data_IF_889839872087
#
_entry.id   IF_889839872087
#
_cell.length_a   1.000
_cell.length_b   1.000
_cell.length_c   1.000
_cell.angle_alpha   90.00
_cell.angle_beta   90.00
_cell.angle_gamma   90.00
#
_symmetry.space_group_name_H-M   'P 1'
#
loop_
_entity.id
_entity.type
_entity.pdbx_description
1 polymer ?
#
# COMPACT_ATOMS: atom_id res chain seq x y z
N UNK A 1 12.83 -78.04 39.26
CA UNK A 1 12.27 -77.46 38.07
C UNK A 1 14.14 -76.97 37.91
N UNK A 2 14.77 -76.92 36.74
CA UNK A 2 16.29 -76.26 36.65
C UNK A 2 16.02 -74.56 36.07
N UNK A 3 16.77 -73.68 36.97
CA UNK A 3 16.36 -72.15 36.40
C UNK A 3 17.65 -72.75 35.20
N UNK A 4 16.90 -71.61 33.93
CA UNK A 4 17.55 -70.98 32.89
C UNK A 4 18.81 -70.37 33.53
N UNK A 5 19.98 -70.70 33.37
CA UNK A 5 20.86 -69.46 33.68
C UNK A 5 20.86 -68.67 32.94
N UNK A 6 20.72 -68.16 31.62
CA UNK A 6 20.98 -67.47 30.48
C UNK A 6 22.25 -67.24 29.62
N UNK A 7 22.76 -68.26 29.95
CA UNK A 7 24.31 -68.66 29.04
C UNK A 7 24.85 -70.06 29.32
N UNK A 8 25.43 -70.11 27.93
CA UNK A 8 26.09 -71.72 27.74
C UNK A 8 26.63 -72.17 29.12
N UNK A 9 26.26 -73.19 28.99
CA UNK A 9 26.24 -73.86 30.62
C UNK A 9 26.98 -75.33 30.34
N UNK A 10 27.86 -75.29 31.22
CA UNK A 10 27.94 -77.16 30.88
C UNK A 10 27.14 -78.03 32.15
N UNK A 11 26.57 -78.87 31.85
CA UNK A 11 25.88 -79.95 32.54
C UNK A 11 26.87 -80.80 33.73
N UNK A 12 27.54 -80.49 34.86
CA UNK A 12 28.38 -81.59 35.45
C UNK A 12 27.39 -82.42 35.57
N UNK A 13 28.04 -83.99 35.61
CA UNK A 13 26.90 -85.08 36.44
C UNK A 13 26.45 -84.94 37.70
N UNK A 14 25.05 -84.59 37.98
CA UNK A 14 24.72 -84.71 39.47
C UNK A 14 25.02 -82.39 39.83
N UNK A 15 25.04 -81.96 39.00
CA UNK A 15 25.45 -80.75 39.59
C UNK A 15 24.20 -79.18 38.93
N UNK A 16 24.73 -78.29 39.38
CA UNK A 16 23.83 -77.24 39.26
C UNK A 16 24.65 -76.75 37.68
N UNK A 17 23.74 -75.78 37.07
CA UNK A 17 24.03 -75.23 35.41
C UNK A 17 25.03 -74.48 36.05
N UNK A 18 26.90 -75.04 35.79
CA UNK A 18 27.58 -73.51 35.81
C UNK A 18 28.10 -73.00 34.26
N UNK A 19 28.80 -72.16 34.43
CA UNK A 19 28.91 -71.31 32.90
C UNK A 19 29.90 -72.26 32.27
N UNK A 20 29.80 -72.65 30.97
CA UNK A 20 30.61 -73.31 29.93
C UNK A 20 32.48 -73.29 30.58
N UNK A 21 33.05 -74.64 30.88
CA UNK A 21 34.32 -74.29 31.01
C UNK A 21 34.85 -75.36 29.97
N UNK A 22 35.76 -75.18 29.40
CA UNK A 22 36.59 -76.05 28.51
C UNK A 22 37.60 -76.42 29.45
N UNK A 23 37.41 -78.15 29.19
CA UNK A 23 39.05 -78.89 29.59
C UNK A 23 39.78 -79.03 28.99
N UNK A 24 40.23 -78.83 27.85
CA UNK A 24 40.92 -79.50 26.65
C UNK A 24 41.50 -78.43 26.14
N UNK A 25 41.04 -76.89 25.67
CA UNK A 25 41.55 -75.95 24.78
C UNK A 25 41.08 -75.04 25.69
N UNK A 26 41.96 -74.58 27.00
CA UNK A 26 41.12 -73.57 28.00
C UNK A 26 40.81 -71.45 27.49
N UNK A 27 41.26 -71.27 26.67
CA UNK A 27 41.38 -70.28 25.79
C UNK A 27 40.27 -69.93 25.07
N UNK A 28 39.69 -70.55 24.36
CA UNK A 28 38.30 -70.50 23.91
C UNK A 28 37.41 -71.08 24.29
N UNK A 29 37.31 -71.10 25.84
CA UNK A 29 36.52 -70.75 26.79
C UNK A 29 35.99 -69.40 27.00
N UNK A 30 36.88 -68.49 27.21
CA UNK A 30 36.33 -66.83 27.18
C UNK A 30 35.92 -66.37 26.06
N UNK A 31 36.68 -67.28 24.63
CA UNK A 31 35.46 -66.46 23.20
C UNK A 31 34.15 -66.73 23.58
N UNK A 32 33.25 -68.25 23.88
CA UNK A 32 32.54 -68.62 23.99
C UNK A 32 31.59 -67.46 25.14
N UNK A 33 32.25 -67.56 26.19
CA UNK A 33 31.81 -66.77 27.25
C UNK A 33 32.10 -65.16 26.80
N UNK A 34 32.23 -64.74 26.11
CA UNK A 34 32.43 -63.38 25.32
C UNK A 34 31.55 -63.44 24.46
N UNK A 35 31.14 -63.91 23.34
CA UNK A 35 30.42 -64.67 22.40
C UNK A 35 28.73 -64.60 23.17
N UNK A 36 28.60 -64.96 24.11
CA UNK A 36 27.44 -65.30 24.93
C UNK A 36 26.93 -63.75 25.53
N UNK A 37 27.95 -63.46 26.01
CA UNK A 37 27.54 -61.97 26.71
C UNK A 37 27.24 -61.10 25.00
N UNK A 38 27.83 -60.88 24.45
CA UNK A 38 27.88 -60.19 22.99
C UNK A 38 26.31 -60.21 22.31
N UNK A 39 25.51 -61.57 22.18
CA UNK A 39 24.28 -61.94 21.51
C UNK A 39 23.76 -61.28 22.89
N UNK A 40 23.77 -61.24 24.02
CA UNK A 40 23.05 -60.29 25.32
C UNK A 40 22.94 -59.08 25.20
N UNK A 41 23.91 -58.32 23.77
CA UNK A 41 23.79 -57.07 24.18
C UNK A 41 25.46 -56.25 24.95
N UNK A 42 25.98 -57.11 25.61
CA UNK A 42 27.07 -56.91 26.46
C UNK A 42 28.81 -57.39 25.90
N UNK A 43 28.89 -56.07 24.97
CA UNK A 43 30.15 -56.23 24.21
C UNK A 43 31.13 -55.21 23.99
N UNK A 44 32.51 -55.44 23.60
CA UNK A 44 33.46 -54.14 23.73
C UNK A 44 33.48 -53.61 22.28
N UNK A 45 33.18 -52.18 22.45
CA UNK A 45 33.52 -51.37 20.53
C UNK A 45 33.88 -51.56 20.35
N UNK A 46 35.35 -50.48 21.13
CA UNK A 46 36.41 -50.07 20.27
C UNK A 46 37.27 -49.69 21.68
N UNK A 47 38.57 -49.77 21.68
CA UNK A 47 39.36 -49.50 22.59
C UNK A 47 40.39 -50.28 23.16
N UNK A 48 40.56 -50.11 24.75
CA UNK A 48 41.22 -51.29 25.21
C UNK A 48 43.33 -51.57 25.18
N UNK A 49 42.87 -50.66 23.67
CA UNK A 49 44.75 -51.21 23.32
C UNK A 49 45.61 -51.23 24.61
N UNK A 50 46.29 -52.43 24.98
CA UNK A 50 46.87 -52.78 26.15
C UNK A 50 48.66 -52.50 25.71
N UNK A 51 49.25 -50.97 26.36
CA UNK A 51 50.49 -51.22 26.64
C UNK A 51 50.93 -51.83 28.19
N UNK A 52 52.88 -50.98 28.34
CA UNK A 52 53.39 -51.17 28.58
C UNK A 52 53.01 -52.89 29.67
N UNK A 53 52.84 -53.67 28.41
CA UNK A 53 52.76 -55.41 29.22
C UNK A 53 53.77 -55.86 29.51
N UNK A 54 54.12 -56.71 30.68
CA UNK A 54 55.47 -57.05 31.24
C UNK A 54 54.27 -58.30 31.81
N UNK A 55 54.69 -59.61 32.51
CA UNK A 55 54.92 -60.92 32.38
C UNK A 55 53.53 -61.00 33.77
N UNK A 56 53.12 -60.13 34.39
CA UNK A 56 52.06 -59.59 35.31
C UNK A 56 51.67 -58.46 35.25
N UNK A 57 51.57 -57.68 34.83
CA UNK A 57 50.83 -56.63 34.41
C UNK A 57 50.74 -55.62 33.00
N UNK A 58 49.86 -54.68 32.90
CA UNK A 58 49.35 -54.31 31.76
C UNK A 58 49.02 -53.13 31.95
N UNK A 59 49.13 -51.84 31.04
CA UNK A 59 47.97 -50.53 31.22
C UNK A 59 47.26 -51.12 29.87
N UNK A 60 45.81 -50.68 30.25
CA UNK A 60 45.19 -51.10 29.59
C UNK A 60 44.39 -49.67 29.16
N UNK A 61 44.33 -49.03 27.97
CA UNK A 61 44.05 -47.50 27.03
C UNK A 61 42.38 -47.78 27.84
N UNK A 62 41.91 -46.23 27.69
CA UNK A 62 40.33 -46.20 27.77
C UNK A 62 39.46 -46.93 26.56
N UNK A 63 38.38 -47.57 26.89
CA UNK A 63 37.86 -47.78 25.24
C UNK A 63 35.89 -47.79 25.93
N UNK A 64 35.33 -48.08 25.07
CA UNK A 64 33.68 -48.15 25.35
C UNK A 64 33.38 -49.62 25.12
N UNK A 65 32.34 -49.96 25.95
CA UNK A 65 31.40 -50.82 25.72
C UNK A 65 30.24 -50.94 25.75
N UNK A 66 29.23 -51.75 24.88
CA UNK A 66 27.94 -51.70 24.44
C UNK A 66 27.42 -52.45 25.84
N UNK A 67 27.02 -52.22 26.59
CA UNK A 67 25.82 -53.01 27.80
C UNK A 67 24.37 -52.72 28.35
N UNK A 68 23.77 -53.74 27.63
CA UNK A 68 22.38 -53.88 27.90
C UNK A 68 21.61 -52.91 27.28
N UNK A 69 22.64 -52.80 25.79
CA UNK A 69 21.99 -51.59 24.82
C UNK A 69 22.78 -50.29 24.83
N UNK A 70 23.13 -50.05 25.99
CA UNK A 70 23.69 -48.57 25.92
C UNK A 70 25.18 -48.51 25.75
N UNK A 71 25.87 -47.02 25.10
CA UNK A 71 27.08 -47.36 24.86
C UNK A 71 27.78 -46.90 26.57
N UNK A 72 28.72 -47.47 26.92
CA UNK A 72 29.26 -47.26 28.16
C UNK A 72 30.41 -46.80 28.28
N UNK A 73 31.19 -45.27 28.35
CA UNK A 73 32.59 -45.44 28.73
C UNK A 73 33.44 -46.05 30.02
N UNK A 74 34.69 -46.78 29.68
CA UNK A 74 35.71 -47.57 30.71
C UNK A 74 36.59 -46.56 30.59
N UNK A 75 37.00 -46.16 32.05
CA UNK A 75 38.75 -45.90 31.87
C UNK A 75 39.46 -46.95 31.84
N UNK A 76 40.40 -46.08 31.24
CA UNK A 76 41.66 -47.03 31.05
C UNK A 76 42.16 -47.22 32.77
N UNK A 77 43.19 -48.03 33.07
CA UNK A 77 44.22 -48.26 34.05
C UNK A 77 44.86 -49.33 33.85
N UNK A 78 46.05 -49.50 34.77
CA UNK A 78 46.94 -50.49 35.29
C UNK A 78 46.36 -51.71 35.58
N UNK A 79 46.64 -52.92 35.70
CA UNK A 79 46.03 -54.39 35.56
C UNK A 79 47.29 -55.30 36.18
N UNK A 80 47.30 -55.84 37.02
CA UNK A 80 47.97 -56.67 37.23
C UNK A 80 47.48 -58.04 37.82
N UNK A 81 48.16 -58.47 37.18
CA UNK A 81 47.31 -60.37 37.49
C UNK A 81 48.46 -60.60 38.80
N UNK A 82 47.39 -62.04 39.54
CA UNK A 82 47.65 -62.76 40.32
C UNK A 82 48.35 -64.17 39.81
N UNK A 83 49.57 -63.67 40.65
CA UNK A 83 50.85 -65.17 40.30
C UNK A 83 50.31 -66.26 40.51
N UNK A 84 49.38 -66.61 40.89
CA UNK A 84 48.85 -68.17 41.45
C UNK A 84 48.35 -69.12 40.99
N UNK A 85 48.85 -69.20 39.26
CA UNK A 85 49.12 -70.02 38.39
C UNK A 85 49.81 -69.90 37.34
N UNK A 86 50.85 -70.60 37.09
CA UNK A 86 51.69 -70.25 36.35
C UNK A 86 51.35 -70.39 34.85
N UNK A 87 49.87 -70.97 34.38
CA UNK A 87 49.24 -70.94 33.18
C UNK A 87 48.39 -70.37 33.40
N UNK A 88 47.50 -69.01 34.13
CA UNK A 88 46.41 -69.04 34.55
C UNK A 88 45.87 -68.29 33.52
N UNK A 89 44.52 -68.27 33.44
CA UNK A 89 44.03 -67.27 32.35
C UNK A 89 43.36 -66.36 33.02
N UNK A 90 43.55 -64.86 32.90
CA UNK A 90 42.82 -64.09 33.72
C UNK A 90 41.85 -63.30 32.75
N UNK A 91 40.85 -62.98 32.69
CA UNK A 91 39.82 -62.59 32.46
C UNK A 91 39.57 -60.86 32.79
N UNK A 92 39.89 -60.08 31.65
CA UNK A 92 39.67 -58.65 31.84
C UNK A 92 37.88 -58.48 31.49
N UNK A 93 37.57 -57.51 32.63
CA UNK A 93 36.09 -57.13 32.31
C UNK A 93 36.33 -55.92 32.30
N UNK A 94 35.18 -55.05 31.74
CA UNK A 94 34.66 -53.64 32.73
C UNK A 94 33.46 -54.21 33.22
N UNK A 95 33.95 -54.05 34.56
CA UNK A 95 32.49 -53.84 35.63
C UNK A 95 32.05 -52.30 35.52
N UNK A 96 30.78 -52.13 36.02
CA UNK A 96 30.20 -50.46 35.77
C UNK A 96 31.19 -49.67 34.83
N UNK A 97 31.97 -48.75 35.39
CA UNK A 97 32.91 -47.69 34.88
C UNK A 97 34.30 -48.08 34.63
N UNK A 98 34.48 -49.12 35.10
CA UNK A 98 36.12 -49.74 35.88
C UNK A 98 36.35 -50.85 35.03
N UNK A 99 37.54 -50.95 34.39
CA UNK A 99 38.60 -52.19 34.71
C UNK A 99 38.63 -52.83 35.86
N UNK A 100 38.34 -54.18 35.79
CA UNK A 100 38.48 -55.44 36.78
C UNK A 100 39.08 -56.87 36.14
N UNK A 101 39.87 -57.00 36.68
CA UNK A 101 40.59 -58.35 36.34
C UNK A 101 40.38 -59.51 37.60
N UNK A 102 39.59 -60.57 36.83
CA UNK A 102 38.82 -61.79 37.54
C UNK A 102 39.76 -63.03 37.44
N UNK A 103 40.66 -63.01 38.64
CA UNK A 103 41.52 -64.44 38.03
C UNK A 103 40.94 -65.49 38.15
N UNK A 104 41.83 -66.63 37.47
CA UNK A 104 41.27 -67.71 37.29
C UNK A 104 41.80 -68.47 39.08
N UNK A 105 40.30 -69.69 39.56
CA UNK A 105 40.59 -70.55 40.40
C UNK A 105 41.45 -71.60 40.25
N UNK A 106 41.48 -71.96 39.51
CA UNK A 106 42.38 -73.28 39.21
C UNK A 106 43.29 -72.99 37.85
N UNK A 107 44.73 -73.49 37.78
CA UNK A 107 45.44 -73.74 36.26
C UNK A 107 44.38 -74.03 35.14
N UNK A 108 44.37 -73.52 34.48
CA UNK A 108 44.16 -73.80 33.01
C UNK A 108 42.83 -73.39 32.79
N UNK A 109 42.33 -72.74 33.75
CA UNK A 109 40.69 -72.57 33.67
C UNK A 109 40.46 -70.71 33.57
N UNK A 110 39.64 -70.66 32.65
CA UNK A 110 38.97 -69.33 32.56
C UNK A 110 37.85 -68.80 33.69
N UNK A 111 38.42 -67.83 33.90
CA UNK A 111 37.34 -67.39 35.72
C UNK A 111 35.35 -67.45 35.19
N UNK A 112 35.11 -68.03 35.83
CA UNK A 112 33.36 -67.57 35.48
C UNK A 112 33.36 -65.46 35.53
N UNK A 113 32.20 -65.39 35.04
CA UNK A 113 31.78 -63.74 35.04
C UNK A 113 30.83 -63.60 35.65
N UNK A 114 30.59 -62.11 35.90
CA UNK A 114 29.25 -62.23 36.95
C UNK A 114 27.73 -61.49 36.16
N UNK A 115 26.97 -61.02 36.60
CA UNK A 115 25.57 -60.46 35.60
C UNK A 115 26.46 -59.14 35.63
N UNK A 116 26.26 -58.17 34.53
CA UNK A 116 26.75 -56.65 34.47
C UNK A 116 28.34 -56.58 33.55
N UNK A 117 28.98 -57.80 33.65
CA UNK A 117 30.36 -58.02 33.25
C UNK A 117 30.32 -57.93 31.95
N UNK A 118 31.22 -57.18 31.28
CA UNK A 118 31.71 -57.30 29.86
C UNK A 118 33.58 -57.96 29.65
N UNK A 119 33.29 -59.13 29.12
CA UNK A 119 34.54 -59.30 28.74
C UNK A 119 35.21 -58.48 27.82
N UNK A 120 35.98 -58.08 28.48
CA UNK A 120 37.15 -57.39 27.24
C UNK A 120 38.44 -58.01 26.10
N UNK A 121 39.05 -58.96 27.22
CA UNK A 121 40.64 -60.00 26.58
C UNK A 121 40.42 -60.96 27.67
N UNK A 122 41.29 -62.27 27.34
CA UNK A 122 41.92 -63.29 28.19
C UNK A 122 43.49 -62.76 28.23
N UNK A 123 43.64 -62.36 29.38
CA UNK A 123 45.46 -62.49 29.83
C UNK A 123 46.19 -63.66 30.55
N UNK A 124 47.08 -63.61 29.25
CA UNK A 124 47.32 -65.29 29.82
C UNK A 124 48.55 -65.01 30.82
N UNK A 125 49.16 -65.71 31.81
CA UNK A 125 49.69 -65.69 33.00
C UNK A 125 50.71 -67.00 32.53
N UNK A 126 51.74 -66.77 31.78
CA UNK A 126 52.69 -68.33 30.89
C UNK A 126 54.35 -68.13 31.44
N UNK A 127 54.17 -66.70 32.53
CA UNK A 127 55.62 -66.76 32.76
C UNK A 127 56.01 -66.32 31.69
N UNK A 128 55.42 -65.76 30.64
CA UNK A 128 56.71 -64.63 29.50
C UNK A 128 56.18 -63.58 29.28
N UNK A 129 57.15 -62.50 28.79
CA UNK A 129 57.73 -61.08 29.12
C UNK A 129 57.36 -60.81 27.12
N UNK A 130 56.53 -60.38 26.77
CA UNK A 130 54.77 -59.83 27.54
C UNK A 130 54.31 -60.44 27.90
N UNK A 131 53.16 -60.81 28.43
CA UNK A 131 52.21 -61.94 28.69
C UNK A 131 51.71 -61.91 27.44
N UNK A 132 50.50 -62.81 27.12
CA UNK A 132 49.37 -63.22 25.86
C UNK A 132 48.26 -62.43 25.59
N UNK A 133 47.32 -61.85 24.99
CA UNK A 133 46.21 -61.07 25.40
C UNK A 133 45.45 -61.66 24.20
N UNK A 134 44.22 -62.17 24.42
CA UNK A 134 43.38 -62.19 23.37
C UNK A 134 41.69 -61.30 23.28
N UNK A 135 41.94 -60.26 23.08
CA UNK A 135 40.80 -58.72 22.67
C UNK A 135 39.40 -60.01 22.17
N UNK A 136 38.65 -59.49 22.59
CA UNK A 136 36.97 -59.58 22.15
C UNK A 136 36.55 -58.58 21.79
N UNK A 137 36.87 -57.28 21.43
CA UNK A 137 36.63 -56.44 20.69
C UNK A 137 36.29 -56.73 19.46
N UNK A 138 34.74 -55.62 18.85
CA UNK A 138 34.59 -56.18 17.28
C UNK A 138 35.40 -55.09 16.15
N UNK A 139 36.00 -53.55 16.47
CA UNK A 139 36.16 -52.94 15.99
C UNK A 139 35.03 -51.96 15.50
N UNK A 140 33.68 -51.97 15.88
CA UNK A 140 33.04 -51.16 15.33
C UNK A 140 32.63 -49.92 15.71
N UNK A 141 32.64 -49.56 14.50
CA UNK A 141 32.88 -47.86 13.96
C UNK A 141 31.50 -47.46 14.20
N UNK A 142 30.63 -47.79 13.81
CA UNK A 142 29.34 -46.91 13.64
C UNK A 142 28.10 -48.12 13.99
N UNK A 143 27.13 -47.66 14.85
CA UNK A 143 25.34 -48.52 14.90
C UNK A 143 24.48 -47.83 14.05
N UNK A 144 23.80 -48.45 13.52
CA UNK A 144 22.36 -48.11 12.82
C UNK A 144 21.33 -48.89 13.35
N UNK A 145 20.07 -48.82 13.58
CA UNK A 145 18.84 -49.40 13.78
C UNK A 145 17.84 -49.39 12.60
N UNK A 146 17.90 -50.55 12.19
CA UNK A 146 16.72 -50.08 10.69
C UNK A 146 15.93 -50.99 11.48
N UNK A 147 14.64 -50.52 10.86
CA UNK A 147 13.19 -51.37 10.78
C UNK A 147 13.12 -51.55 9.66
N UNK A 148 12.64 -53.01 9.90
CA UNK A 148 11.69 -53.68 8.75
C UNK A 148 10.65 -53.73 8.14
N UNK A 149 9.75 -53.91 7.38
CA UNK A 149 8.73 -54.28 7.79
C UNK A 149 8.57 -55.43 6.34
N UNK A 150 7.51 -56.29 6.62
CA UNK A 150 6.96 -57.11 5.52
C UNK A 150 6.12 -57.17 4.57
N UNK A 151 6.33 -57.02 3.23
CA UNK A 151 5.36 -57.07 2.26
C UNK A 151 5.81 -57.91 1.55
N UNK A 152 6.14 -59.14 1.37
CA UNK A 152 7.18 -60.40 0.65
C UNK A 152 8.34 -60.33 0.18
N UNK A 153 9.12 -59.42 1.36
CA UNK A 153 10.73 -59.29 1.02
C UNK A 153 11.53 -58.14 2.06
N UNK A 154 12.93 -58.28 2.60
CA UNK A 154 13.38 -57.43 3.31
C UNK A 154 13.74 -56.37 2.19
N UNK A 155 13.03 -55.25 2.65
CA UNK A 155 12.68 -53.85 1.95
C UNK A 155 12.83 -52.99 3.48
N UNK A 156 13.31 -52.43 3.61
CA UNK A 156 13.92 -51.14 4.98
C UNK A 156 13.02 -50.06 4.55
N UNK A 157 12.32 -49.92 5.69
CA UNK A 157 10.90 -49.09 6.28
C UNK A 157 11.73 -47.17 6.47
N UNK A 158 12.75 -48.11 7.00
CA UNK A 158 13.48 -46.55 7.82
C UNK A 158 14.38 -47.20 8.81
N UNK A 159 15.56 -45.74 8.71
CA UNK A 159 16.92 -45.93 9.43
C UNK A 159 16.82 -45.03 10.37
N UNK A 160 17.52 -45.39 11.75
CA UNK A 160 17.50 -44.55 12.89
C UNK A 160 19.39 -44.58 12.45
N UNK A 161 20.20 -44.01 12.05
CA UNK A 161 21.44 -43.64 12.09
C UNK A 161 22.00 -42.39 12.67
N UNK A 162 22.88 -42.82 13.52
CA UNK A 162 23.90 -42.27 14.58
C UNK A 162 25.36 -41.86 14.49
N UNK A 163 25.53 -40.42 13.83
CA UNK A 163 27.24 -40.27 14.24
C UNK A 163 27.71 -39.31 14.96
N UNK A 164 28.94 -38.63 15.02
CA UNK A 164 29.20 -37.66 15.58
C UNK A 164 28.90 -36.17 15.70
N UNK A 165 28.38 -36.06 14.65
CA UNK A 165 27.08 -34.96 14.40
C UNK A 165 25.82 -34.33 14.50
N UNK A 166 25.08 -36.22 14.47
CA UNK A 166 23.96 -35.69 15.37
C UNK A 166 23.23 -37.55 15.18
N UNK A 167 21.71 -36.95 14.80
CA UNK A 167 21.01 -38.70 14.52
C UNK A 167 20.46 -38.30 13.09
N UNK A 168 20.75 -39.25 12.09
CA UNK A 168 19.46 -39.10 10.62
C UNK A 168 18.74 -40.07 10.84
N UNK A 169 17.29 -39.79 10.00
CA UNK A 169 16.63 -40.58 10.51
C UNK A 169 16.11 -40.42 8.92
N UNK A 170 15.85 -41.63 8.69
CA UNK A 170 15.23 -41.86 7.04
C UNK A 170 13.80 -42.97 7.21
N UNK A 171 13.00 -42.79 6.23
CA UNK A 171 11.53 -43.67 6.36
C UNK A 171 11.15 -43.25 6.68
N UNK A 172 10.32 -41.68 6.99
CA UNK A 172 9.98 -41.05 8.24
C UNK A 172 8.40 -41.17 7.50
N UNK A 173 8.49 -41.03 6.34
CA UNK A 173 7.42 -41.06 5.52
C UNK A 173 6.99 -40.94 4.05
N UNK A 174 6.12 -42.01 3.33
CA UNK A 174 5.52 -41.86 2.15
C UNK A 174 4.76 -40.54 1.95
N UNK A 175 5.68 -39.56 1.10
CA UNK A 175 5.05 -38.10 0.72
C UNK A 175 3.57 -37.98 0.00
N UNK A 176 3.13 -39.43 -0.67
CA UNK A 176 2.42 -39.49 -1.80
C UNK A 176 0.59 -39.08 -0.86
N UNK A 177 0.75 -38.81 0.25
CA UNK A 177 -0.46 -38.48 0.52
C UNK A 177 -0.30 -37.74 1.82
N UNK A 178 -0.53 -36.61 1.52
CA UNK A 178 -1.06 -35.29 2.93
C UNK A 178 -2.36 -35.73 3.36
N UNK A 179 -2.93 -36.35 3.60
CA UNK A 179 -4.33 -35.98 4.11
C UNK A 179 -3.98 -34.24 4.81
N UNK A 180 -5.77 -33.42 4.49
CA UNK A 180 -5.48 -31.99 5.28
C UNK A 180 -5.62 -32.65 6.54
N UNK A 181 -4.78 -32.92 7.53
CA UNK A 181 -4.71 -33.25 8.71
C UNK A 181 -4.66 -31.95 9.81
N UNK A 182 -6.31 -32.11 10.52
CA UNK A 182 -6.51 -30.99 11.16
C UNK A 182 -5.64 -30.74 12.47
N UNK A 183 -4.35 -30.28 12.64
CA UNK A 183 -3.56 -30.39 13.74
C UNK A 183 -4.10 -30.22 15.05
N UNK A 184 -4.42 -31.14 16.16
CA UNK A 184 -4.29 -30.81 17.21
C UNK A 184 -3.26 -29.99 18.29
N UNK A 185 -3.94 -30.00 19.57
CA UNK A 185 -3.27 -28.93 20.33
C UNK A 185 -1.72 -29.88 20.96
N UNK A 186 -1.78 -31.22 20.75
CA UNK A 186 -0.63 -31.63 21.48
C UNK A 186 0.33 -32.11 20.12
N UNK A 187 -0.01 -32.31 18.91
CA UNK A 187 0.50 -32.64 17.34
C UNK A 187 1.87 -32.14 17.47
N UNK A 188 3.05 -32.75 17.40
CA UNK A 188 4.81 -32.28 17.19
C UNK A 188 4.50 -31.93 15.91
N UNK A 189 5.19 -30.70 15.01
CA UNK A 189 6.07 -30.79 13.47
C UNK A 189 7.04 -30.78 14.13
N UNK A 190 7.94 -31.67 12.96
CA UNK A 190 9.82 -31.69 13.28
C UNK A 190 9.97 -31.20 11.91
N UNK A 191 10.48 -29.98 12.39
CA UNK A 191 11.37 -28.95 10.59
C UNK A 191 13.35 -29.50 10.62
N UNK A 192 13.25 -29.96 9.56
CA UNK A 192 14.58 -30.32 9.31
C UNK A 192 14.82 -28.63 9.00
N UNK A 193 15.80 -27.73 9.86
CA UNK A 193 16.59 -26.51 9.25
C UNK A 193 17.73 -27.17 8.44
N UNK A 194 17.61 -26.56 7.35
CA UNK A 194 18.74 -26.53 6.20
C UNK A 194 19.88 -25.80 6.83
N UNK A 195 20.18 -25.16 7.84
CA UNK A 195 21.62 -24.39 7.82
C UNK A 195 21.48 -24.35 9.26
N UNK A 196 21.00 -24.90 10.38
CA UNK A 196 21.54 -25.91 11.52
C UNK A 196 20.89 -27.27 11.68
N UNK A 197 21.90 -27.94 10.77
CA UNK A 197 21.03 -29.56 10.90
C UNK A 197 21.40 -30.68 11.61
N UNK A 198 22.05 -30.19 12.78
CA UNK A 198 22.14 -30.74 13.98
C UNK A 198 21.16 -30.43 15.50
N UNK A 199 20.09 -29.91 15.39
CA UNK A 199 19.26 -30.06 15.99
C UNK A 199 17.73 -29.93 15.72
N UNK A 200 16.95 -30.58 16.01
CA UNK A 200 15.55 -31.28 15.73
C UNK A 200 14.87 -29.82 16.90
N UNK A 201 14.53 -29.34 15.78
CA UNK A 201 13.61 -27.98 16.46
C UNK A 201 12.23 -27.49 16.73
N UNK A 202 11.96 -28.07 18.01
CA UNK A 202 10.49 -28.05 18.24
C UNK A 202 9.92 -26.47 18.31
N UNK A 203 8.76 -26.56 17.11
CA UNK A 203 8.13 -25.08 17.28
C UNK A 203 6.84 -25.49 18.00
N UNK A 204 6.87 -24.72 18.53
CA UNK A 204 5.78 -24.16 19.10
C UNK A 204 4.09 -23.96 17.97
N UNK A 205 2.95 -24.14 19.02
CA UNK A 205 1.85 -24.10 18.15
C UNK A 205 2.03 -22.38 17.96
N UNK A 206 2.51 -21.81 18.22
CA UNK A 206 2.76 -20.20 18.06
C UNK A 206 3.49 -19.94 17.12
N UNK A 207 4.85 -20.25 16.83
CA UNK A 207 5.73 -20.66 15.87
C UNK A 207 4.95 -21.03 14.33
N UNK A 208 3.79 -21.83 14.65
CA UNK A 208 3.29 -22.09 13.43
C UNK A 208 2.66 -20.92 13.08
N UNK A 209 1.63 -20.42 13.83
CA UNK A 209 0.46 -19.54 13.66
C UNK A 209 1.51 -18.26 14.01
N UNK A 210 2.58 -17.70 13.86
CA UNK A 210 3.24 -16.59 13.32
C UNK A 210 3.79 -17.06 11.91
N UNK A 211 4.32 -18.12 11.01
CA UNK A 211 4.48 -18.29 9.78
C UNK A 211 3.00 -18.06 9.19
N UNK A 212 1.99 -18.08 9.80
CA UNK A 212 0.80 -17.53 9.06
C UNK A 212 0.35 -16.34 9.83
N UNK A 213 1.61 -15.35 9.94
CA UNK A 213 1.62 -13.74 9.54
C UNK A 213 0.83 -13.80 8.39
N UNK A 214 -0.68 -13.51 8.39
CA UNK A 214 -1.25 -12.56 7.43
C UNK A 214 -1.23 -11.73 8.57
N UNK A 215 -1.47 -10.55 8.63
CA UNK A 215 -1.76 -9.89 10.02
C UNK A 215 -2.56 -9.80 9.71
N UNK A 216 -3.35 -9.69 11.58
CA UNK A 216 -4.32 -10.09 12.18
C UNK A 216 -5.71 -8.46 12.05
N UNK A 217 -4.57 -7.61 11.58
CA UNK A 217 -5.48 -6.72 11.10
C UNK A 217 -5.77 -6.46 9.59
N UNK A 218 -6.26 -6.23 8.63
CA UNK A 218 -6.54 -6.34 7.50
C UNK A 218 -5.17 -4.52 7.34
N UNK A 219 -5.07 -4.60 5.92
CA UNK A 219 -3.68 -3.68 5.85
C UNK A 219 -4.54 -2.56 6.09
N UNK A 220 -5.47 -2.31 5.61
CA UNK A 220 -6.44 -1.01 5.70
C UNK A 220 -7.53 -1.10 7.18
N UNK A 221 -7.80 -0.92 8.38
CA UNK A 221 -8.91 -1.21 9.09
C UNK A 221 -10.21 -0.30 8.55
N UNK A 222 -10.96 -1.16 8.26
CA UNK A 222 -12.53 -0.39 8.56
C UNK A 222 -12.84 -0.07 9.67
N UNK A 223 -12.46 1.16 10.54
CA UNK A 223 -13.29 2.05 11.38
C UNK A 223 -14.26 2.63 11.05
N UNK A 224 -15.21 2.45 10.27
CA UNK A 224 -16.06 3.40 10.40
C UNK A 224 -16.12 5.08 10.41
N UNK A 225 -14.90 5.36 9.68
CA UNK A 225 -14.36 6.99 10.19
C UNK A 225 -12.61 6.89 9.06
N UNK A 226 -11.76 7.50 9.48
CA UNK A 226 -10.92 7.94 8.57
C UNK A 226 -9.86 6.77 8.86
N UNK A 227 -9.52 5.93 7.81
CA UNK A 227 -8.74 4.72 7.75
C UNK A 227 -7.15 5.03 8.18
N UNK A 228 -6.68 4.08 9.43
CA UNK A 228 -5.53 4.41 9.28
C UNK A 228 -4.75 3.70 8.77
N UNK A 229 -3.88 3.68 8.54
CA UNK A 229 -2.46 2.33 8.11
C UNK A 229 -1.99 1.71 9.19
N UNK A 230 -2.00 -0.01 8.94
CA UNK A 230 -1.55 -0.55 10.10
C UNK A 230 0.11 -0.34 9.97
N UNK A 231 0.74 -0.62 11.36
CA UNK A 231 2.26 -0.03 11.58
C UNK A 231 3.60 -0.91 10.90
N UNK A 232 3.76 0.00 10.08
CA UNK A 232 5.05 -0.42 8.70
C UNK A 232 4.45 -0.67 7.51
N UNK A 233 3.07 -0.08 7.25
CA UNK A 233 3.14 -0.12 6.23
C UNK A 233 2.51 1.61 5.89
N UNK A 234 3.46 2.35 4.75
CA UNK A 234 3.76 3.17 4.26
C UNK A 234 2.54 4.31 3.32
N UNK A 235 2.61 5.14 3.17
CA UNK A 235 1.63 5.45 2.31
C UNK A 235 1.78 5.53 0.90
N UNK A 236 3.23 5.51 0.26
CA UNK A 236 3.98 5.24 -0.71
C UNK A 236 3.56 4.28 -1.48
N UNK A 237 3.74 2.69 -0.54
CA UNK A 237 3.33 1.47 -0.47
C UNK A 237 1.92 1.05 -1.43
N UNK A 238 0.93 1.93 -0.21
CA UNK A 238 -0.43 1.82 -0.41
C UNK A 238 -0.80 2.52 -1.93
N UNK A 239 -0.48 3.67 -2.13
CA UNK A 239 -0.18 4.73 -3.44
C UNK A 239 0.21 3.52 -4.59
N UNK A 240 1.18 2.80 -4.29
CA UNK A 240 1.97 1.94 -5.37
C UNK A 240 0.89 0.75 -5.42
N UNK A 241 0.27 0.26 -4.54
CA UNK A 241 -0.51 -1.16 -5.02
C UNK A 241 -1.84 -0.44 -5.61
N UNK A 242 -2.66 0.60 -5.20
CA UNK A 242 -3.44 1.05 -6.03
C UNK A 242 -3.37 1.47 -6.79
N UNK A 243 -2.25 1.54 -7.74
CA UNK A 243 -2.01 2.39 -8.37
C UNK A 243 -2.54 3.62 -9.00
N UNK A 244 -2.79 4.47 -7.81
CA UNK A 244 -3.47 5.85 -7.72
C UNK A 244 -1.99 6.84 -8.01
N UNK A 245 -1.83 7.23 -9.11
CA UNK A 245 -1.06 8.30 -9.45
C UNK A 245 -2.03 9.77 -8.91
N UNK A 246 -0.42 10.78 -8.41
CA UNK A 246 -1.02 11.82 -8.58
C UNK A 246 -2.26 12.78 -9.06
N UNK A 247 -2.70 12.04 -10.32
CA UNK A 247 -3.15 12.53 -11.64
C UNK A 247 -4.97 11.40 -11.39
N UNK A 248 -4.58 10.86 -10.59
CA UNK A 248 -6.09 10.06 -10.52
C UNK A 248 -6.96 10.57 -9.24
N UNK A 249 -6.52 11.35 -8.84
CA UNK A 249 -7.27 12.31 -7.27
C UNK A 249 -8.23 13.28 -7.89
N UNK A 250 -7.92 13.52 -9.52
CA UNK A 250 -8.64 14.31 -10.14
C UNK A 250 -10.08 13.68 -10.79
N UNK A 251 -10.15 12.86 -11.14
CA UNK A 251 -11.01 11.80 -11.58
C UNK A 251 -12.48 11.47 -10.81
N UNK A 252 -12.33 11.87 -9.87
CA UNK A 252 -13.34 11.56 -8.67
C UNK A 252 -14.90 12.84 -8.76
N UNK A 253 -14.36 13.89 -9.40
CA UNK A 253 -15.29 15.11 -10.17
C UNK A 253 -16.21 14.39 -10.87
N UNK A 254 -16.09 13.18 -11.74
CA UNK A 254 -16.93 12.84 -12.90
C UNK A 254 -18.72 12.27 -12.38
N UNK A 255 -18.71 11.96 -11.26
CA UNK A 255 -19.76 11.11 -11.13
C UNK A 255 -20.78 11.42 -9.86
N UNK A 256 -20.73 12.95 -9.29
CA UNK A 256 -20.97 14.22 -8.11
C UNK A 256 -22.14 15.26 -8.72
N UNK A 257 -23.37 15.22 -8.86
CA UNK A 257 -24.18 16.02 -9.49
C UNK A 257 -23.95 17.94 -8.71
N UNK A 258 -23.09 17.76 -7.79
CA UNK A 258 -22.49 19.05 -7.14
C UNK A 258 -21.46 18.87 -6.62
N UNK A 259 -20.53 19.96 -7.12
CA UNK A 259 -19.13 20.02 -6.67
C UNK A 259 -19.76 21.35 -5.42
N UNK A 260 -19.67 20.31 -4.64
CA UNK A 260 -19.73 21.27 -3.21
C UNK A 260 -18.12 21.32 -2.76
N UNK A 261 -17.61 22.69 -3.19
CA UNK A 261 -15.97 22.75 -2.39
C UNK A 261 -16.13 23.73 -1.96
N UNK A 262 -15.89 23.66 -0.49
CA UNK A 262 -15.84 24.17 0.60
C UNK A 262 -14.64 25.19 1.08
N UNK A 263 -13.82 25.28 -0.29
CA UNK A 263 -12.75 25.97 -0.28
C UNK A 263 -12.53 26.60 -1.90
N UNK A 264 -10.97 27.57 -2.32
CA UNK A 264 -11.29 28.01 -3.64
C UNK A 264 -10.94 27.36 -4.51
N UNK A 265 -11.45 27.28 -6.00
CA UNK A 265 -11.28 26.88 -7.07
C UNK A 265 -10.49 27.12 -8.01
N UNK A 266 -9.45 26.53 -7.98
CA UNK A 266 -8.08 26.80 -9.07
C UNK A 266 -8.23 26.02 -10.46
N UNK A 267 -8.51 27.15 -11.28
CA UNK A 267 -7.99 26.45 -13.00
C UNK A 267 -6.55 27.13 -13.32
N UNK A 268 -5.98 25.69 -13.65
CA UNK A 268 -4.53 26.32 -14.32
C UNK A 268 -4.53 27.25 -15.49
N UNK A 269 -3.35 26.44 -16.77
CA UNK A 269 -3.36 27.20 -17.85
C UNK A 269 -4.88 27.04 -18.93
N UNK A 270 -5.71 26.78 -18.30
CA UNK A 270 -6.87 26.21 -19.11
C UNK A 270 -7.83 27.24 -18.23
N UNK A 271 -9.18 27.27 -19.51
CA UNK A 271 -10.26 28.34 -19.39
C UNK A 271 -11.22 27.96 -18.32
N UNK A 272 -11.23 28.71 -16.98
CA UNK A 272 -12.39 28.83 -16.02
C UNK A 272 -13.43 29.36 -16.53
N UNK A 273 -14.41 28.29 -17.06
CA UNK A 273 -15.66 28.72 -17.62
C UNK A 273 -16.17 28.56 -16.40
N UNK A 274 -16.52 29.79 -15.81
CA UNK A 274 -17.75 29.78 -14.53
C UNK A 274 -18.70 31.05 -15.26
N UNK A 275 -18.70 31.90 -15.03
CA UNK A 275 -17.72 33.17 -14.02
C UNK A 275 -18.67 34.15 -13.60
N UNK A 276 -18.97 34.20 -12.57
CA UNK A 276 -19.63 35.79 -12.03
C UNK A 276 -19.32 36.89 -12.24
N UNK A 277 -18.63 37.21 -13.51
CA UNK A 277 -18.26 38.82 -13.74
C UNK A 277 -18.33 38.49 -15.74
N UNK A 278 -17.88 37.53 -16.12
CA UNK A 278 -18.68 36.90 -17.94
C UNK A 278 -19.39 36.48 -17.55
N UNK A 279 -20.41 35.86 -16.85
CA UNK A 279 -21.11 35.16 -16.77
C UNK A 279 -21.94 34.69 -15.11
N UNK A 280 -22.78 35.42 -14.71
CA UNK A 280 -23.13 35.25 -13.43
C UNK A 280 -24.65 34.68 -13.64
N UNK A 281 -24.98 33.44 -13.00
CA UNK A 281 -25.95 33.52 -12.63
C UNK A 281 -25.88 32.86 -11.33
N UNK A 282 -27.33 33.76 -10.50
CA UNK A 282 -28.45 33.32 -9.40
C UNK A 282 -27.42 33.46 -8.62
N UNK A 283 -27.20 34.40 -7.80
CA UNK A 283 -26.00 34.39 -6.65
C UNK A 283 -26.77 34.98 -5.38
N UNK A 284 -26.31 34.74 -4.32
CA UNK A 284 -27.12 34.84 -2.91
C UNK A 284 -27.55 36.84 -2.58
N UNK A 285 -27.21 37.43 -3.48
CA UNK A 285 -26.99 38.58 -3.43
C UNK A 285 -28.20 39.11 -4.20
N UNK A 286 -28.42 38.50 -5.30
CA UNK A 286 -29.33 38.22 -6.31
C UNK A 286 -29.67 36.69 -6.71
N UNK A 287 -31.64 36.43 -6.47
CA UNK A 287 -32.04 35.54 -6.99
C UNK A 287 -32.62 35.50 -8.62
N UNK A 288 -32.35 34.85 -9.54
CA UNK A 288 -33.12 34.59 -10.38
C UNK A 288 -32.83 36.04 -11.70
N UNK A 289 -31.05 35.92 -11.48
CA UNK A 289 -30.23 36.73 -12.27
C UNK A 289 -29.13 36.59 -12.92
N UNK A 290 -29.09 37.21 -14.19
CA UNK A 290 -27.85 36.67 -15.24
C UNK A 290 -26.88 38.01 -15.71
N UNK A 291 -25.32 38.13 -15.11
CA UNK A 291 -25.00 39.01 -15.44
C UNK A 291 -23.76 38.83 -16.63
N UNK A 292 -23.42 39.42 -17.74
CA UNK A 292 -23.07 39.12 -18.51
C UNK A 292 -21.61 40.31 -18.63
N UNK A 293 -20.20 40.23 -18.52
CA UNK A 293 -19.62 41.55 -18.31
C UNK A 293 -20.16 42.11 -17.20
N UNK A 294 -20.66 41.75 -16.03
CA UNK A 294 -21.52 42.54 -15.25
C UNK A 294 -22.06 41.64 -13.95
N UNK A 295 -21.30 42.15 -12.96
CA UNK A 295 -21.49 41.17 -11.70
C UNK A 295 -22.88 41.35 -10.61
N UNK A 296 -23.26 42.48 -11.27
CA UNK A 296 -24.04 43.14 -10.28
C UNK A 296 -25.68 43.58 -11.00
N UNK A 297 -26.09 42.43 -11.91
CA UNK A 297 -27.21 42.41 -12.72
C UNK A 297 -28.32 43.37 -12.08
N UNK A 298 -28.86 44.46 -12.50
CA UNK A 298 -29.86 45.01 -12.05
C UNK A 298 -31.06 44.64 -12.24
N UNK A 299 -31.03 44.04 -13.67
CA UNK A 299 -32.39 43.33 -14.00
C UNK A 299 -31.81 41.86 -14.42
N UNK A 300 -32.79 41.16 -14.92
CA UNK A 300 -32.92 39.37 -14.89
C UNK A 300 -31.82 39.38 -15.65
N UNK A 301 -31.58 39.89 -17.11
CA UNK A 301 -30.25 40.01 -17.45
C UNK A 301 -29.71 41.70 -17.77
N UNK A 302 -28.51 41.93 -17.30
CA UNK A 302 -27.81 42.97 -17.49
C UNK A 302 -26.07 42.51 -18.06
N UNK A 303 -25.98 43.18 -19.33
CA UNK A 303 -25.00 43.09 -20.25
C UNK A 303 -24.28 44.29 -20.34
N UNK A 304 -22.97 44.23 -19.74
CA UNK A 304 -21.69 45.53 -19.87
C UNK A 304 -21.07 45.75 -20.74
N UNK A 305 -20.76 45.89 -21.96
CA UNK A 305 -20.25 45.37 -23.45
C UNK A 305 -20.87 45.33 -24.69
N UNK A 306 -19.96 45.04 -25.93
CA UNK A 306 -20.67 45.20 -27.02
C UNK A 306 -21.48 43.79 -27.21
N UNK A 307 -22.63 44.39 -27.46
CA UNK A 307 -23.49 42.96 -27.79
C UNK A 307 -23.92 42.94 -29.13
N UNK A 308 -23.69 41.93 -30.25
CA UNK A 308 -23.55 41.69 -31.65
C UNK A 308 -24.57 40.26 -31.90
N UNK A 309 -25.61 40.50 -32.74
CA UNK A 309 -26.31 39.67 -32.78
C UNK A 309 -27.57 40.48 -34.07
N UNK A 310 -27.92 39.27 -34.89
CA UNK A 310 -28.51 39.65 -36.46
C UNK A 310 -30.55 40.48 -35.79
N UNK A 311 -30.51 40.56 -34.54
CA UNK A 311 -31.72 41.28 -34.10
C UNK A 311 -32.39 41.58 -32.59
N UNK A 312 -31.88 43.04 -32.40
CA UNK A 312 -31.72 43.92 -31.38
C UNK A 312 -32.95 44.79 -31.17
N UNK A 313 -34.00 44.80 -30.72
CA UNK A 313 -34.74 45.63 -30.61
C UNK A 313 -34.61 46.43 -29.02
N UNK A 314 -34.56 47.57 -29.17
CA UNK A 314 -34.14 48.70 -27.87
C UNK A 314 -35.34 49.64 -27.82
N UNK A 315 -36.11 49.83 -26.85
CA UNK A 315 -37.21 50.85 -26.43
C UNK A 315 -36.28 52.31 -25.52
N UNK A 316 -36.17 53.35 -26.57
CA UNK A 316 -35.38 54.73 -25.92
C UNK A 316 -36.20 55.41 -25.28
N UNK A 317 -35.79 55.64 -24.10
CA UNK A 317 -36.46 56.77 -23.34
C UNK A 317 -36.27 58.50 -24.02
N UNK A 318 -36.88 59.04 -23.62
CA UNK A 318 -37.07 60.82 -24.48
C UNK A 318 -36.47 61.98 -23.19
N UNK A 319 -35.77 62.53 -23.90
CA UNK A 319 -35.59 63.94 -22.78
C UNK A 319 -36.95 64.92 -23.32
N UNK A 320 -37.31 65.02 -22.08
CA UNK A 320 -37.97 66.67 -22.10
C UNK A 320 -37.03 67.88 -21.66
N UNK A 321 -36.93 68.53 -22.30
CA UNK A 321 -37.29 70.19 -22.33
C UNK A 321 -37.71 71.60 -21.86
N UNK A 322 -37.68 71.81 -20.44
CA UNK A 322 -38.19 72.71 -19.68
C UNK A 322 -37.54 73.64 -19.66
N UNK A 323 -37.72 74.82 -20.61
CA UNK A 323 -37.20 76.20 -20.06
C UNK A 323 -37.75 77.38 -19.50
N UNK A 324 -36.94 77.21 -18.24
CA UNK A 324 -37.02 78.16 -17.33
C UNK A 324 -35.95 79.55 -17.92
N UNK A 325 -36.87 80.43 -18.27
CA UNK A 325 -36.29 81.72 -18.28
C UNK A 325 -36.65 82.68 -17.27
N UNK A 326 -35.41 82.87 -16.22
CA UNK A 326 -35.28 84.03 -14.91
C UNK A 326 -35.68 85.00 -15.38
N UNK A 327 -36.39 85.78 -15.08
CA UNK A 327 -36.75 87.40 -15.26
C UNK A 327 -36.12 88.26 -14.79
N UNK A 328 -34.83 88.25 -14.59
CA UNK A 328 -34.29 89.61 -13.61
C UNK A 328 -33.12 90.20 -14.03
N UNK A 329 -31.82 89.46 -15.34
CA UNK A 329 -30.77 90.81 -15.34
C UNK A 329 -30.76 91.66 -17.28
N UNK A 330 -30.32 93.08 -16.79
CA UNK A 330 -29.91 94.33 -17.67
C UNK A 330 -29.55 93.69 -19.04
N UNK A 331 -29.27 94.55 -20.22
CA UNK A 331 -29.09 94.48 -21.41
C UNK A 331 -27.61 94.70 -22.07
N UNK A 332 -26.76 93.57 -22.74
CA UNK A 332 -25.77 93.97 -23.17
C UNK A 332 -25.19 92.06 -23.84
N UNK A 333 -24.44 92.50 -25.14
CA UNK A 333 -24.44 91.19 -25.79
C UNK A 333 -23.51 90.34 -25.56
N UNK A 334 -23.65 88.74 -25.60
CA UNK A 334 -24.46 88.35 -26.78
C UNK A 334 -25.83 87.43 -26.39
N UNK A 335 -26.58 87.11 -27.48
CA UNK A 335 -27.34 86.08 -27.13
C UNK A 335 -27.10 84.36 -26.62
N UNK A 336 -27.67 83.89 -25.43
CA UNK A 336 -27.58 82.45 -25.44
C UNK A 336 -28.32 81.89 -26.92
N UNK A 337 -27.43 81.88 -27.89
CA UNK A 337 -27.83 80.65 -29.06
C UNK A 337 -27.81 79.83 -28.13
N UNK A 338 -28.43 78.82 -27.79
CA UNK A 338 -28.56 77.57 -27.43
C UNK A 338 -28.00 76.87 -28.29
N UNK A 339 -26.98 76.43 -28.38
CA UNK A 339 -26.49 75.03 -29.63
C UNK A 339 -26.45 73.61 -29.02
N UNK A 340 -27.36 73.16 -29.48
CA UNK A 340 -27.26 71.59 -28.82
C UNK A 340 -27.05 71.12 -29.87
N UNK A 341 -25.57 70.35 -29.32
CA UNK A 341 -24.78 69.46 -30.27
C UNK A 341 -25.13 68.12 -29.48
N UNK A 342 -25.86 67.62 -29.97
CA UNK A 342 -26.02 66.56 -29.32
C UNK A 342 -26.45 65.37 -30.82
N UNK A 343 -26.16 63.78 -30.54
CA UNK A 343 -26.19 63.24 -31.47
C UNK A 343 -27.56 62.52 -31.54
N UNK A 344 -27.81 62.19 -30.52
CA UNK A 344 -29.21 61.78 -30.62
C UNK A 344 -30.95 62.02 -31.49
N UNK A 345 -31.71 61.24 -31.84
CA UNK A 345 -32.61 61.44 -33.08
C UNK A 345 -33.83 62.23 -32.50
N UNK A 346 -34.35 62.29 -30.93
CA UNK A 346 -35.44 62.80 -30.80
C UNK A 346 -35.32 63.96 -29.45
N UNK A 347 -36.52 64.67 -29.62
CA UNK A 347 -36.13 65.75 -29.23
C UNK A 347 -37.84 66.14 -28.93
N UNK A 348 -38.13 66.68 -27.63
CA UNK A 348 -39.15 67.10 -27.38
C UNK A 348 -39.75 68.49 -26.46
N UNK A 349 -40.11 69.44 -27.05
CA UNK A 349 -40.39 70.86 -26.93
C UNK A 349 -41.54 71.28 -25.80
N UNK A 350 -41.69 71.90 -24.97
CA UNK A 350 -43.36 72.88 -24.82
C UNK A 350 -42.49 73.90 -23.89
N UNK A 351 -43.98 74.28 -24.37
CA UNK A 351 -43.72 76.23 -23.62
C UNK A 351 -44.58 76.22 -22.44
N UNK A 352 -44.01 76.60 -21.37
CA UNK A 352 -44.59 77.04 -20.42
C UNK A 352 -45.27 78.35 -20.45
N UNK A 353 -46.75 78.51 -19.52
CA UNK A 353 -47.38 79.74 -19.51
C UNK A 353 -46.86 81.28 -18.59
N UNK A 354 -46.38 81.97 -19.07
CA UNK A 354 -45.84 83.03 -18.38
C UNK A 354 -44.51 83.71 -19.29
N UNK A 355 -43.92 83.13 -19.97
CA UNK A 355 -43.11 84.03 -20.97
C UNK A 355 -43.09 84.88 -21.70
N UNK A 356 -42.29 86.17 -21.64
CA UNK A 356 -43.14 87.60 -22.07
C UNK A 356 -42.91 87.22 -24.20
N UNK A 357 -43.87 87.64 -24.73
CA UNK A 357 -43.84 87.42 -26.02
C UNK A 357 -42.64 87.80 -26.42
N UNK A 358 -41.91 87.43 -27.37
CA UNK A 358 -41.07 87.66 -28.21
C UNK A 358 -39.42 87.28 -28.32
N UNK A 359 -38.98 86.39 -27.02
CA UNK A 359 -37.53 86.90 -26.41
C UNK A 359 -37.51 85.19 -26.10
N UNK A 360 -37.90 83.73 -27.19
CA UNK A 360 -37.51 82.67 -27.04
C UNK A 360 -37.33 82.02 -28.46
N UNK A 361 -36.31 82.41 -29.17
CA UNK A 361 -36.03 81.87 -30.63
C UNK A 361 -35.42 80.42 -30.27
N UNK A 362 -35.61 79.44 -30.59
CA UNK A 362 -34.74 77.93 -29.90
C UNK A 362 -34.05 77.39 -30.92
N UNK A 363 -33.22 78.63 -31.30
CA UNK A 363 -31.71 78.18 -32.57
C UNK A 363 -31.37 76.89 -32.54
N UNK A 364 -32.59 75.82 -33.24
CA UNK A 364 -31.75 74.52 -33.47
C UNK A 364 -30.41 73.95 -34.52
N UNK A 365 -29.30 74.13 -34.10
CA UNK A 365 -28.39 73.98 -35.14
C UNK A 365 -27.94 72.54 -35.21
N UNK A 366 -28.62 72.28 -36.82
CA UNK A 366 -28.62 70.93 -37.17
C UNK A 366 -27.29 70.95 -37.78
N UNK A 367 -26.32 70.07 -37.52
CA UNK A 367 -25.13 69.90 -38.02
C UNK A 367 -25.06 69.41 -39.72
N UNK A 368 -24.42 70.51 -40.25
CA UNK A 368 -24.70 70.95 -41.47
C UNK A 368 -23.33 69.86 -42.66
N UNK A 369 -23.22 68.70 -42.52
CA UNK A 369 -22.64 67.74 -43.36
C UNK A 369 -23.31 66.65 -43.94
N UNK A 370 -22.71 66.64 -45.48
CA UNK A 370 -22.92 65.54 -46.49
C UNK A 370 -23.13 64.32 -45.34
N UNK A 371 -22.48 64.20 -44.70
CA UNK A 371 -22.44 62.44 -44.00
C UNK A 371 -23.68 62.39 -43.14
N UNK A 372 -24.75 63.41 -43.06
CA UNK A 372 -25.64 63.34 -42.37
C UNK A 372 -27.05 62.76 -43.17
N UNK A 373 -26.74 62.78 -44.39
CA UNK A 373 -28.05 61.98 -45.13
C UNK A 373 -28.35 61.13 -44.68
N UNK A 374 -30.16 60.79 -44.54
CA UNK A 374 -31.01 59.85 -43.62
C UNK A 374 -30.56 59.68 -42.47
N UNK A 375 -30.21 60.85 -41.78
CA UNK A 375 -30.27 60.89 -39.93
C UNK A 375 -31.68 61.96 -39.81
N UNK A 376 -32.77 61.39 -38.81
CA UNK A 376 -34.06 61.47 -38.83
C UNK A 376 -33.69 62.60 -37.43
N UNK A 377 -34.45 63.41 -37.04
CA UNK A 377 -35.02 64.40 -36.42
C UNK A 377 -36.17 64.42 -36.24
N UNK A 378 -36.65 63.45 -34.99
CA UNK A 378 -37.86 63.75 -34.44
C UNK A 378 -38.15 65.10 -33.50
N UNK A 379 -38.94 65.82 -33.49
CA UNK A 379 -39.17 67.04 -33.13
C UNK A 379 -40.62 67.26 -32.78
N UNK A 380 -41.15 66.72 -31.23
CA UNK A 380 -42.37 66.61 -30.72
C UNK A 380 -42.48 68.41 -29.96
N UNK A 381 -43.93 68.75 -30.57
CA UNK A 381 -44.19 70.00 -30.08
C UNK A 381 -45.03 69.79 -29.15
N UNK A 382 -45.38 69.53 -28.00
CA UNK A 382 -46.63 69.37 -27.32
C UNK A 382 -47.57 70.33 -26.92
N UNK A 383 -47.24 71.81 -27.02
CA UNK A 383 -48.02 72.84 -26.74
C UNK A 383 -47.64 73.82 -26.85
N UNK A 384 -47.95 74.83 -27.54
CA UNK A 384 -47.46 76.19 -27.97
C UNK A 384 -48.67 77.17 -27.41
N UNK A 385 -48.56 77.73 -26.03
CA UNK A 385 -49.66 77.97 -24.98
C UNK A 385 -49.38 79.53 -25.39
N UNK A 386 -49.94 80.48 -26.22
CA UNK A 386 -50.11 82.24 -26.26
C UNK A 386 -48.63 82.55 -26.13
N UNK A 387 -47.13 81.58 -26.80
CA UNK A 387 -46.38 82.91 -26.62
C UNK A 387 -46.03 82.82 -28.32
N UNK A 388 -44.70 83.62 -28.41
CA UNK A 388 -44.39 83.57 -30.08
C UNK A 388 -44.21 81.95 -30.79
N UNK A 389 -44.45 82.02 -31.67
CA UNK A 389 -43.94 80.31 -32.29
C UNK A 389 -42.62 80.38 -32.69
N UNK A 390 -42.48 78.75 -32.68
CA UNK A 390 -40.97 78.65 -32.41
C UNK A 390 -40.07 78.80 -34.13
N UNK A 391 -39.03 79.54 -33.80
CA UNK A 391 -38.48 79.55 -35.30
C UNK A 391 -37.41 78.46 -35.21
N UNK A 392 -37.37 77.65 -35.96
CA UNK A 392 -35.92 77.01 -36.46
C UNK A 392 -34.80 77.48 -37.07
N UNK A 393 -33.78 77.84 -37.02
CA UNK A 393 -32.93 78.96 -37.63
C UNK A 393 -31.67 77.48 -38.36
N UNK A 394 -31.52 77.57 -39.70
CA UNK A 394 -30.29 76.78 -39.59
C UNK A 394 -29.44 78.00 -39.39
N UNK A 395 -28.33 76.97 -38.83
CA UNK A 395 -26.93 77.53 -38.85
C UNK A 395 -26.34 77.96 -40.46
N UNK A 396 -25.55 78.85 -40.28
CA UNK A 396 -24.94 79.00 -41.80
C UNK A 396 -24.61 78.35 -42.83
N UNK A 397 -25.22 78.53 -43.91
CA UNK A 397 -25.02 76.93 -44.82
C UNK A 397 -26.50 76.25 -45.27
N UNK A 398 -27.22 75.71 -44.04
CA UNK A 398 -28.72 74.96 -44.26
C UNK A 398 -29.97 75.62 -45.02
N UNK A 399 -30.21 74.25 -45.84
CA UNK A 399 -31.93 75.13 -45.78
C UNK A 399 -32.63 74.07 -45.18
N UNK A 400 -33.91 74.85 -44.49
CA UNK A 400 -34.84 74.19 -44.00
C UNK A 400 -35.83 73.85 -44.90
N UNK A 401 -36.81 72.72 -45.40
CA UNK A 401 -37.73 73.20 -45.91
C UNK A 401 -38.97 72.64 -45.09
N UNK A 402 -40.23 72.87 -45.49
CA UNK A 402 -41.82 72.59 -44.80
C UNK A 402 -43.18 72.27 -46.46
N UNK A 403 -43.18 71.34 -45.89
CA UNK A 403 -44.24 70.73 -46.83
C UNK A 403 -45.55 71.61 -46.94
N UNK A 404 -46.75 72.34 -46.05
CA UNK A 404 -47.58 72.81 -46.57
C UNK A 404 -47.20 73.53 -47.39
N UNK A 405 -47.56 73.30 -48.53
CA UNK A 405 -47.81 74.88 -49.57
C UNK A 405 -46.77 75.85 -50.02
N UNK A 406 -45.73 75.24 -50.75
CA UNK A 406 -45.30 76.14 -52.05
C UNK A 406 -44.50 77.34 -51.53
N UNK A 407 -43.65 77.19 -50.74
CA UNK A 407 -42.18 78.17 -51.20
C UNK A 407 -41.31 78.18 -51.14
N UNK A 408 -40.38 77.60 -51.96
CA UNK A 408 -38.69 77.81 -52.16
C UNK A 408 -38.16 78.68 -50.94
N UNK A 409 -38.23 78.48 -49.50
CA UNK A 409 -37.24 79.17 -48.82
C UNK A 409 -35.95 79.15 -49.31
N UNK A 410 -35.16 80.38 -49.57
CA UNK A 410 -33.85 80.43 -50.03
C UNK A 410 -33.03 80.13 -48.59
N UNK A 411 -32.19 79.70 -48.80
CA UNK A 411 -30.81 79.19 -47.79
C UNK A 411 -30.81 80.33 -46.34
N UNK A 412 -30.86 80.01 -45.80
CA UNK A 412 -30.84 81.08 -44.28
C UNK A 412 -32.24 81.60 -44.03
N UNK A 413 -33.51 80.92 -44.17
CA UNK A 413 -34.99 81.69 -44.03
C UNK A 413 -34.88 80.75 -42.55
N UNK A 414 -35.78 81.26 -41.28
CA UNK A 414 -36.26 80.76 -40.05
C UNK A 414 -37.50 80.18 -40.57
N UNK A 415 -37.90 78.80 -39.82
CA UNK A 415 -39.02 78.07 -40.22
C UNK A 415 -39.77 78.61 -39.22
N UNK A 416 -41.33 78.69 -38.93
CA UNK A 416 -41.73 78.86 -37.97
C UNK A 416 -43.02 77.91 -37.69
N UNK A 417 -42.94 76.92 -36.65
CA UNK A 417 -43.79 76.16 -35.91
C UNK A 417 -45.19 77.11 -34.89
N UNK A 418 -45.92 76.60 -35.42
CA UNK A 418 -47.26 77.70 -34.76
C UNK A 418 -48.28 76.71 -33.59
N UNK A 419 -47.84 75.47 -34.63
CA UNK A 419 -48.96 74.53 -33.92
C UNK A 419 -47.99 73.37 -32.99
N UNK A 420 -48.98 72.68 -31.83
CA UNK A 420 -48.36 71.41 -32.03
C UNK A 420 -48.18 70.38 -32.97
N UNK A 421 -47.37 69.03 -32.67
CA UNK A 421 -47.53 68.16 -33.59
C UNK A 421 -46.01 67.56 -33.38
N UNK A 422 -46.51 66.32 -34.08
CA UNK A 422 -44.50 65.49 -34.46
C UNK A 422 -44.14 66.70 -35.64
N UNK A 423 -42.90 66.65 -35.68
CA UNK A 423 -42.48 67.43 -36.42
C UNK A 423 -41.15 66.10 -37.23
N UNK A 424 -40.86 65.72 -38.00
CA UNK A 424 -39.81 65.19 -38.63
C UNK A 424 -38.50 65.88 -39.62
N UNK A 425 -37.31 66.08 -39.04
CA UNK A 425 -36.42 66.83 -40.00
C UNK A 425 -35.67 65.91 -40.33
N UNK A 426 -35.81 65.91 -41.62
CA UNK A 426 -34.83 64.61 -42.33
C UNK A 426 -33.62 65.02 -42.96
N UNK A 427 -32.37 65.19 -43.18
CA UNK A 427 -31.32 65.60 -43.75
C UNK A 427 -31.31 64.68 -45.34
N UNK A 428 -31.87 65.00 -46.26
CA UNK A 428 -32.33 65.07 -47.90
C UNK A 428 -30.84 65.76 -48.31
N UNK A 429 -30.24 65.31 -49.05
CA UNK A 429 -28.64 65.82 -49.93
C UNK A 429 -28.34 67.04 -49.21
N UNK A 430 -27.76 67.14 -47.70
CA UNK A 430 -27.57 68.00 -47.32
C UNK A 430 -28.09 69.41 -46.75
N UNK A 431 -29.60 69.01 -47.31
CA UNK A 431 -30.27 70.15 -46.47
C UNK A 431 -31.31 69.12 -45.83
N UNK A 432 -31.87 69.71 -44.60
CA UNK A 432 -33.18 69.38 -43.44
C UNK A 432 -34.72 69.47 -44.41
N UNK A 433 -35.16 68.89 -44.67
CA UNK A 433 -36.98 68.44 -44.51
C UNK A 433 -37.58 68.67 -43.52
N UNK A 434 -38.28 70.02 -43.16
CA UNK A 434 -39.15 69.65 -42.08
C UNK A 434 -40.30 69.52 -42.28
N UNK A 435 -41.16 67.86 -42.51
CA UNK A 435 -42.34 67.21 -42.02
C UNK A 435 -43.28 67.39 -41.01
N UNK A 436 -44.41 68.17 -40.46
CA UNK A 436 -45.37 67.98 -39.97
C UNK A 436 -45.39 65.94 -40.02
N UNK A 437 -45.47 65.35 -39.00
CA UNK A 437 -46.18 63.95 -39.17
C UNK A 437 -47.36 63.45 -38.64
N UNK A 438 -47.96 64.29 -37.45
CA UNK A 438 -49.10 63.94 -36.66
C UNK A 438 -49.89 65.33 -36.23
#
# INVERSE_FOLDING_TARGET
MVSNPGYFSQMATGGSLTQIEDGVDNPHTGLIKALSLGVAGNYVISGFDASSVTATSATIAAGVVLRDGKRVAISGSGVSLSATYTTGYHLLVARSSALTVINPTAADKVPAFTAGDVPIAILAHTGSNPMQIQYFGTGKKENSLSVAYDNSGYTEAGALTGDANGITMTGLYKLDTLPTATVATDDKVIIQDTNDSDKVKTVTAQAIADLRTVPASPAIEDNSGTPVLASGITETEVRSLLNVEDSDFVNAVEAESSLDLTGDVTIGNKKLIVDTTTLVVNAPSYTNKVGIGTATPSNTLDVNGDVSGDKFLVETVQYELEILANAGATPGPPTPAFSLSDTDTIYRVSTVAGTPAGTGNIDLSLPATASNIGVVFKLIVTSLDGASPLTIGPNSGDNIVSETLSVLAASGATHTISSAGVYELVCFSGSWMLYKTV
#
